data_IF_020669478198
#
_entry.id   IF_020669478198
#
_cell.length_a   1.000
_cell.length_b   1.000
_cell.length_c   1.000
_cell.angle_alpha   90.00
_cell.angle_beta   90.00
_cell.angle_gamma   90.00
#
_symmetry.space_group_name_H-M   'P 1'
#
loop_
_entity.id
_entity.type
_entity.pdbx_description
1 polymer ?
#
# COMPACT_ATOMS: atom_id res chain seq x y z
N UNK A 1 1.36 -28.88 -2.42
CA UNK A 1 1.82 -29.95 -2.87
C UNK A 1 2.86 -31.01 -3.10
N UNK A 2 3.91 -30.68 -3.10
CA UNK A 2 5.17 -31.36 -3.16
C UNK A 2 5.34 -31.99 -2.30
N UNK A 3 5.01 -31.62 -0.93
CA UNK A 3 4.93 -32.80 0.49
C UNK A 3 3.49 -33.65 0.46
N UNK A 4 2.69 -33.21 -0.06
CA UNK A 4 1.57 -34.04 0.02
C UNK A 4 1.79 -35.31 -1.33
N UNK A 5 2.43 -35.03 -2.38
CA UNK A 5 2.79 -35.88 -3.20
C UNK A 5 4.17 -36.92 -2.97
N UNK A 6 4.71 -36.47 -2.02
CA UNK A 6 5.72 -37.29 -1.14
C UNK A 6 5.42 -38.33 -0.08
N UNK A 7 4.20 -37.68 0.31
CA UNK A 7 3.44 -38.42 1.08
C UNK A 7 4.24 -38.33 3.13
N UNK A 8 4.92 -37.17 2.71
CA UNK A 8 5.33 -36.73 4.12
C UNK A 8 4.40 -35.64 4.84
N UNK A 9 3.21 -35.26 4.28
CA UNK A 9 2.67 -34.26 4.97
C UNK A 9 1.88 -35.36 6.43
N UNK A 10 2.30 -34.83 7.37
CA UNK A 10 2.05 -34.99 8.91
C UNK A 10 0.98 -34.20 9.25
N UNK A 11 -0.28 -34.04 9.91
CA UNK A 11 -0.94 -33.49 10.35
C UNK A 11 -0.48 -32.94 11.56
N UNK A 12 1.13 -33.40 12.48
CA UNK A 12 1.44 -32.81 13.49
C UNK A 12 2.26 -31.71 12.47
N UNK A 13 2.37 -31.88 11.42
CA UNK A 13 3.46 -30.42 10.74
C UNK A 13 3.06 -29.17 9.83
N UNK A 14 1.77 -30.15 9.66
CA UNK A 14 0.52 -28.78 9.33
C UNK A 14 0.21 -28.24 10.46
N UNK A 15 -0.23 -28.63 11.35
CA UNK A 15 -0.70 -27.82 12.54
C UNK A 15 0.66 -27.05 13.48
N UNK A 16 1.58 -27.34 13.35
CA UNK A 16 3.25 -26.75 13.58
C UNK A 16 3.38 -25.27 12.76
N UNK A 17 3.10 -25.62 11.14
CA UNK A 17 3.27 -24.77 10.37
C UNK A 17 1.75 -23.45 10.33
N UNK A 18 0.66 -24.36 10.71
CA UNK A 18 -0.89 -23.31 10.61
C UNK A 18 -0.43 -22.45 12.19
N UNK A 19 0.25 -23.25 13.46
CA UNK A 19 0.63 -22.60 14.42
C UNK A 19 1.39 -21.15 14.38
N UNK A 20 2.54 -21.05 13.36
CA UNK A 20 3.46 -20.26 13.45
C UNK A 20 3.40 -18.88 12.58
N UNK A 21 2.73 -19.68 11.17
CA UNK A 21 1.37 -18.68 10.49
C UNK A 21 0.71 -18.07 11.51
N UNK A 22 -0.37 -18.18 12.09
CA UNK A 22 -1.35 -17.83 12.97
C UNK A 22 -0.74 -16.74 13.49
N UNK A 23 0.43 -17.18 14.47
CA UNK A 23 0.94 -16.11 16.10
C UNK A 23 1.55 -15.19 14.61
N UNK A 24 2.59 -15.47 13.93
CA UNK A 24 2.91 -14.43 12.76
C UNK A 24 1.95 -13.25 12.35
N UNK A 25 0.65 -13.80 11.70
CA UNK A 25 -0.41 -12.72 11.22
C UNK A 25 -1.42 -12.15 12.90
N UNK A 26 -1.40 -13.21 13.29
CA UNK A 26 -1.54 -12.48 15.08
C UNK A 26 -1.12 -10.74 15.59
N UNK A 27 -0.20 -10.95 15.26
CA UNK A 27 0.72 -10.10 15.77
C UNK A 27 0.67 -8.78 14.66
N UNK A 28 0.50 -9.01 13.88
CA UNK A 28 0.48 -8.68 12.10
C UNK A 28 -0.92 -7.50 13.00
N UNK A 29 -2.10 -8.04 13.03
CA UNK A 29 -3.04 -7.76 13.48
C UNK A 29 -3.04 -6.99 14.11
N UNK A 30 -2.41 -7.29 15.78
CA UNK A 30 -2.70 -6.59 16.76
C UNK A 30 -2.03 -5.13 16.65
N UNK A 31 -0.86 -4.88 15.68
CA UNK A 31 -0.26 -3.92 15.33
C UNK A 31 -1.16 -2.79 14.72
N UNK A 32 -2.20 -3.31 13.48
CA UNK A 32 -2.99 -3.20 12.47
C UNK A 32 -3.91 -2.10 13.96
N UNK A 33 -4.66 -2.89 14.21
CA UNK A 33 -5.91 -2.69 15.76
C UNK A 33 -4.79 -1.66 16.15
N UNK A 34 -3.54 -1.74 16.90
CA UNK A 34 -3.36 -0.04 17.87
C UNK A 34 -3.18 0.86 16.90
N UNK A 35 -2.72 0.38 14.89
CA UNK A 35 -2.72 1.61 14.36
C UNK A 35 -4.25 2.26 14.18
N UNK A 36 -4.44 1.47 13.79
CA UNK A 36 -6.54 1.98 13.68
C UNK A 36 -6.45 2.88 14.94
N UNK A 37 -6.56 2.58 16.12
CA UNK A 37 -6.85 3.47 17.30
C UNK A 37 -6.03 4.95 17.31
N UNK A 38 -4.75 4.84 17.14
CA UNK A 38 -3.65 6.11 17.43
C UNK A 38 -4.18 6.96 15.67
N UNK A 39 -4.71 6.60 14.93
CA UNK A 39 -5.18 7.17 13.44
C UNK A 39 -6.57 7.76 13.93
N UNK A 40 -7.54 7.02 14.52
CA UNK A 40 -8.52 7.54 14.86
C UNK A 40 -8.69 9.11 15.92
N UNK A 41 -7.33 8.58 17.20
CA UNK A 41 -7.59 9.70 18.12
C UNK A 41 -6.68 10.58 17.35
N UNK A 42 -5.96 10.48 16.52
CA UNK A 42 -4.75 11.54 15.70
C UNK A 42 -5.93 12.46 15.18
N UNK A 43 -6.86 11.96 14.15
CA UNK A 43 -8.00 12.89 13.16
C UNK A 43 -8.79 13.14 14.20
N UNK A 44 -8.92 12.80 15.70
CA UNK A 44 -9.75 13.34 16.38
C UNK A 44 -9.13 14.64 16.97
N UNK A 45 -7.51 14.44 17.49
CA UNK A 45 -7.12 15.89 17.64
C UNK A 45 -7.03 17.18 16.91
N UNK A 46 -7.59 16.73 15.62
CA UNK A 46 -6.34 17.37 14.42
C UNK A 46 -5.32 17.45 14.21
N UNK A 47 -4.98 16.52 14.54
CA UNK A 47 -3.27 16.22 13.74
C UNK A 47 -2.79 16.22 12.61
N UNK A 48 -3.72 15.94 11.89
CA UNK A 48 -3.70 15.72 10.05
C UNK A 48 -3.29 17.43 10.24
N UNK A 49 -4.21 18.83 10.68
CA UNK A 49 -3.77 19.82 10.21
C UNK A 49 -2.47 20.13 11.06
N UNK A 50 -2.09 19.76 12.04
CA UNK A 50 -0.61 20.31 12.81
C UNK A 50 0.36 19.18 11.95
N UNK A 51 0.10 18.46 10.95
CA UNK A 51 1.16 18.00 10.60
C UNK A 51 1.38 18.49 9.03
N UNK A 52 0.10 18.91 8.40
CA UNK A 52 0.26 19.54 7.40
C UNK A 52 0.77 21.23 7.24
N UNK A 53 0.64 21.97 8.48
CA UNK A 53 0.83 23.43 8.66
C UNK A 53 2.72 22.89 8.58
N UNK A 54 2.87 21.56 9.72
CA UNK A 54 4.92 21.66 9.57
C UNK A 54 5.33 21.57 7.98
N UNK A 55 4.33 20.68 7.28
CA UNK A 55 5.01 20.31 6.35
C UNK A 55 4.91 21.29 4.73
N UNK A 56 3.87 22.03 5.07
CA UNK A 56 3.68 23.31 4.13
C UNK A 56 4.63 24.31 4.50
N UNK A 57 5.00 24.36 5.54
CA UNK A 57 5.99 25.34 6.10
C UNK A 57 7.55 24.90 5.50
N UNK A 58 7.75 23.71 5.47
CA UNK A 58 8.80 23.17 4.59
C UNK A 58 9.50 24.21 3.46
N UNK A 59 10.33 24.39 3.62
CA UNK A 59 11.06 25.33 2.48
C UNK A 59 11.03 24.16 1.10
N UNK A 60 11.07 24.73 -0.15
CA UNK A 60 11.22 23.94 -1.54
C UNK A 60 9.32 22.86 -2.05
N UNK A 61 8.62 23.61 -1.72
CA UNK A 61 7.40 23.32 -2.37
C UNK A 61 7.06 21.68 -2.18
N UNK A 62 6.82 21.32 -3.67
CA UNK A 62 6.38 20.20 -4.10
C UNK A 62 7.82 19.44 -3.93
N UNK A 63 8.59 19.86 -4.56
CA UNK A 63 9.59 18.95 -4.56
C UNK A 63 10.59 18.69 -3.48
N UNK A 64 10.33 19.69 -2.56
CA UNK A 64 11.24 19.08 -1.49
C UNK A 64 10.43 19.06 -0.41
N UNK A 65 8.85 18.52 -0.20
CA UNK A 65 8.20 17.92 0.26
C UNK A 65 8.81 16.35 0.06
N UNK A 66 8.99 15.96 -1.62
CA UNK A 66 9.22 14.85 -1.85
C UNK A 66 10.36 14.25 -1.34
N UNK A 67 11.31 15.10 -1.39
CA UNK A 67 12.82 14.54 -1.24
C UNK A 67 12.27 14.17 0.81
N UNK A 68 12.10 15.14 1.75
CA UNK A 68 12.09 14.96 3.16
C UNK A 68 10.96 13.56 2.89
N UNK A 69 9.79 13.71 2.28
CA UNK A 69 9.10 12.26 2.46
C UNK A 69 9.97 10.88 1.98
N UNK A 70 10.78 11.21 0.92
CA UNK A 70 11.44 10.05 0.83
C UNK A 70 12.55 9.49 1.46
N UNK A 71 13.37 10.51 2.27
CA UNK A 71 14.12 10.26 3.43
C UNK A 71 13.63 9.65 4.55
N UNK A 72 12.07 10.39 4.95
CA UNK A 72 11.44 10.29 6.03
C UNK A 72 11.18 8.62 6.71
N UNK A 73 10.43 8.29 4.83
CA UNK A 73 9.83 7.04 4.82
C UNK A 73 10.71 5.88 5.07
N UNK A 74 12.08 6.61 3.92
CA UNK A 74 13.36 5.60 3.90
C UNK A 74 13.91 4.80 5.22
N UNK A 75 13.85 5.87 6.36
CA UNK A 75 14.36 5.83 7.49
C UNK A 75 13.47 4.94 8.28
N UNK A 76 12.21 5.49 8.24
CA UNK A 76 11.26 4.77 8.83
C UNK A 76 10.93 3.38 8.86
N UNK A 77 11.37 3.02 7.45
CA UNK A 77 11.24 1.68 7.13
C UNK A 77 11.49 0.61 7.17
N UNK A 78 12.93 1.17 8.01
CA UNK A 78 13.89 0.44 8.52
C UNK A 78 13.05 -0.23 10.04
N UNK A 79 12.33 0.40 10.85
CA UNK A 79 11.40 0.11 11.87
C UNK A 79 9.67 -0.22 11.75
N UNK A 80 9.59 -0.08 11.22
CA UNK A 80 8.23 0.18 10.66
C UNK A 80 8.11 -1.05 9.21
N UNK A 81 6.98 -1.99 9.53
CA UNK A 81 6.95 -2.60 8.47
C UNK A 81 5.54 -2.20 7.11
N UNK A 82 5.62 -2.07 6.07
CA UNK A 82 4.89 -2.21 5.18
C UNK A 82 3.45 -1.44 5.51
N UNK A 83 2.88 -2.93 6.08
CA UNK A 83 1.52 -2.52 6.71
C UNK A 83 1.53 -1.01 7.99
N UNK A 84 2.19 -0.75 8.92
CA UNK A 84 1.89 0.15 9.38
C UNK A 84 2.50 1.92 8.61
N UNK A 85 3.39 1.03 7.63
CA UNK A 85 3.47 2.60 7.28
C UNK A 85 2.15 3.41 6.66
N UNK A 86 1.42 1.91 5.92
CA UNK A 86 0.62 2.48 4.80
C UNK A 86 -0.90 2.43 5.90
N UNK A 87 -0.92 1.92 6.75
CA UNK A 87 -1.87 2.99 7.50
C UNK A 87 -1.57 3.60 8.39
N UNK A 88 -0.97 4.28 8.94
CA UNK A 88 -0.50 5.00 10.33
C UNK A 88 0.32 6.47 9.31
N UNK A 89 1.20 6.32 8.33
CA UNK A 89 2.07 7.52 7.65
C UNK A 89 1.54 7.88 6.23
N UNK A 90 1.07 6.61 5.67
CA UNK A 90 0.04 7.22 3.87
C UNK A 90 -1.10 7.98 4.28
N UNK A 91 -2.09 7.65 5.09
CA UNK A 91 -2.98 8.79 5.70
C UNK A 91 -2.70 10.26 6.19
N UNK A 92 -1.98 10.54 6.93
CA UNK A 92 -0.96 11.61 7.33
C UNK A 92 -0.50 12.38 6.32
N UNK A 93 0.41 11.57 5.55
CA UNK A 93 0.67 12.72 4.29
C UNK A 93 0.24 12.65 3.21
N UNK A 94 -1.13 11.78 2.94
CA UNK A 94 -1.71 12.10 1.54
C UNK A 94 -2.67 13.48 1.64
N UNK A 95 -3.40 14.01 2.84
CA UNK A 95 -3.94 15.22 2.56
C UNK A 95 -2.82 16.41 2.08
N UNK A 96 -1.44 16.32 2.91
CA UNK A 96 -0.66 17.11 2.34
C UNK A 96 -0.51 17.51 1.11
N UNK A 97 0.12 16.10 0.51
CA UNK A 97 0.67 15.78 -1.06
C UNK A 97 -0.91 16.17 -1.93
N UNK A 98 -1.80 16.05 -1.74
CA UNK A 98 -3.28 16.89 -2.27
C UNK A 98 -2.93 17.93 -2.06
N UNK A 99 -2.65 18.90 -0.62
CA UNK A 99 -3.03 20.40 -0.85
C UNK A 99 -1.76 20.83 -1.79
N UNK A 100 -0.66 20.61 -1.93
CA UNK A 100 0.32 20.71 -2.79
C UNK A 100 0.30 20.38 -4.31
N UNK A 101 -1.03 19.97 -4.09
CA UNK A 101 -1.13 19.00 -6.04
C UNK A 101 -0.44 18.81 -6.35
N UNK A 102 -0.24 17.81 -5.93
CA UNK A 102 0.39 16.65 -6.12
C UNK A 102 -0.25 15.39 -6.42
N UNK A 103 -0.14 14.51 -7.89
CA UNK A 103 -1.04 13.60 -7.46
C UNK A 103 -0.46 11.90 -6.65
N UNK A 104 -1.44 11.85 -6.10
CA UNK A 104 -1.75 10.66 -5.17
C UNK A 104 -1.34 9.35 -5.45
N UNK A 105 -1.62 8.83 -7.23
CA UNK A 105 -1.46 7.87 -7.36
C UNK A 105 0.87 7.65 -7.84
N UNK A 106 0.79 9.06 -8.08
CA UNK A 106 2.26 9.27 -8.39
C UNK A 106 3.18 9.25 -7.35
N UNK A 107 2.57 9.95 -6.37
CA UNK A 107 2.64 10.23 -4.73
C UNK A 107 3.17 8.62 -4.36
N UNK A 108 2.20 7.49 -4.72
CA UNK A 108 2.14 6.16 -4.01
C UNK A 108 3.02 5.48 -4.44
N UNK A 109 3.12 5.32 -6.18
CA UNK A 109 3.87 4.74 -6.56
C UNK A 109 5.50 5.03 -5.90
N UNK A 110 5.92 6.67 -6.12
CA UNK A 110 7.08 6.88 -5.45
C UNK A 110 7.20 6.08 -4.02
N UNK A 111 6.44 6.18 -3.23
CA UNK A 111 6.16 5.63 -1.74
C UNK A 111 6.85 3.89 -1.81
N UNK A 112 5.93 3.49 -2.67
CA UNK A 112 5.66 2.32 -2.89
C UNK A 112 7.31 1.61 -3.27
N UNK A 113 7.96 2.17 -4.06
CA UNK A 113 9.36 1.80 -4.66
C UNK A 113 10.62 2.16 -3.83
N UNK A 114 10.15 3.18 -2.82
CA UNK A 114 11.19 3.80 -1.34
C UNK A 114 11.00 2.64 -0.51
N UNK A 115 9.89 2.24 -0.22
CA UNK A 115 9.97 1.29 0.89
C UNK A 115 10.64 -0.02 0.40
N UNK A 116 10.35 -0.59 -0.87
CA UNK A 116 10.92 -1.78 -1.58
C UNK A 116 12.30 -1.42 -1.36
N UNK A 117 12.96 -0.55 -1.70
CA UNK A 117 14.56 -0.44 -1.44
C UNK A 117 14.90 -0.24 -0.51
N UNK A 118 14.27 -0.09 0.83
CA UNK A 118 14.38 -0.04 2.43
C UNK A 118 14.59 -1.61 2.45
N UNK A 119 13.62 -2.37 2.74
CA UNK A 119 13.64 -4.26 2.60
C UNK A 119 14.70 -4.63 2.08
N UNK A 120 15.93 -3.98 1.23
CA UNK A 120 16.70 -4.96 0.67
C UNK A 120 17.69 -4.48 0.71
N UNK A 121 18.00 -3.41 1.86
CA UNK A 121 19.12 -2.59 2.68
C UNK A 121 19.70 -3.40 3.96
N UNK A 122 21.01 -3.52 4.07
CA UNK A 122 21.64 -4.70 4.93
C UNK A 122 21.86 -4.32 6.05
N UNK A 123 21.33 -3.08 6.82
CA UNK A 123 20.65 -3.39 8.51
C UNK A 123 19.51 -4.28 9.02
N UNK A 124 18.82 -3.97 7.92
CA UNK A 124 17.26 -4.68 8.22
C UNK A 124 16.38 -5.19 6.71
N UNK A 125 17.13 -5.63 6.12
CA UNK A 125 16.70 -6.66 4.67
C UNK A 125 16.09 -8.04 5.60
N UNK A 126 14.88 -8.20 5.15
CA UNK A 126 14.69 -9.45 5.88
C UNK A 126 15.12 -10.63 4.57
N UNK A 127 15.41 -10.23 3.84
CA UNK A 127 15.77 -10.83 2.14
C UNK A 127 17.32 -11.25 2.14
N UNK A 128 17.87 -10.44 2.83
CA UNK A 128 19.48 -10.58 3.21
C UNK A 128 19.28 -11.51 4.35
N UNK A 129 19.02 -11.11 5.24
CA UNK A 129 18.68 -11.90 6.28
C UNK A 129 18.40 -13.56 5.74
N UNK A 130 17.24 -13.77 4.88
CA UNK A 130 16.64 -15.15 4.86
C UNK A 130 17.79 -15.83 4.17
N UNK A 131 18.46 -14.93 3.09
CA UNK A 131 19.58 -15.81 2.48
C UNK A 131 20.89 -16.22 3.07
N UNK A 132 20.94 -15.18 3.94
CA UNK A 132 22.52 -15.70 4.56
C UNK A 132 21.83 -16.89 5.89
N UNK A 133 20.83 -17.13 6.19
CA UNK A 133 20.30 -18.45 6.90
C UNK A 133 20.24 -19.56 5.69
N UNK A 134 20.40 -19.31 4.72
CA UNK A 134 20.07 -20.80 3.84
C UNK A 134 21.28 -20.91 3.17
N UNK A 135 22.49 -19.48 3.16
CA UNK A 135 23.54 -19.83 2.48
C UNK A 135 24.95 -20.67 2.98
N UNK A 136 25.68 -21.62 2.25
CA UNK A 136 26.64 -22.41 2.96
C UNK A 136 27.66 -21.42 3.58
N UNK A 137 28.38 -21.98 4.33
CA UNK A 137 29.22 -20.92 5.63
C UNK A 137 30.48 -20.84 4.56
N UNK A 138 30.79 -21.14 3.59
CA UNK A 138 31.56 -20.22 2.61
C UNK A 138 31.51 -19.15 1.64
N UNK A 139 30.29 -18.38 1.91
CA UNK A 139 29.86 -17.70 1.53
C UNK A 139 29.95 -16.30 2.59
N UNK A 140 30.29 -15.24 2.26
CA UNK A 140 30.34 -14.18 3.45
C UNK A 140 29.53 -13.81 3.35
N UNK A 141 29.01 -13.09 4.76
CA UNK A 141 27.70 -11.64 4.82
C UNK A 141 27.95 -10.60 3.72
N UNK A 142 29.17 -10.00 3.48
CA UNK A 142 29.98 -9.22 2.67
C UNK A 142 29.34 -9.37 0.80
N UNK A 143 29.50 -10.59 0.76
CA UNK A 143 29.10 -11.07 -1.00
C UNK A 143 27.67 -11.08 -1.38
N UNK A 144 26.89 -11.80 -0.26
CA UNK A 144 25.36 -10.97 0.00
C UNK A 144 25.02 -9.92 -0.25
N UNK A 145 25.51 -8.65 0.58
CA UNK A 145 25.47 -7.52 0.67
C UNK A 145 26.02 -6.45 -0.57
N UNK A 146 26.63 -7.37 -1.80
CA UNK A 146 27.73 -6.76 -2.75
C UNK A 146 26.48 -7.06 -4.00
N UNK A 147 26.07 -8.38 -3.82
CA UNK A 147 24.87 -9.09 -4.44
C UNK A 147 23.40 -8.13 -4.54
N UNK A 148 23.29 -7.04 -3.48
CA UNK A 148 22.46 -6.73 -3.54
C UNK A 148 21.85 -4.96 -3.74
N UNK A 149 23.73 -4.59 -3.49
CA UNK A 149 23.70 -3.00 -3.88
C UNK A 149 23.73 -2.86 -5.86
N UNK A 150 23.20 -3.79 -6.73
CA UNK A 150 22.93 -3.52 -7.66
C UNK A 150 21.74 -3.43 -8.22
N UNK A 151 20.63 -4.16 -6.87
CA UNK A 151 19.44 -3.84 -7.03
C UNK A 151 18.98 -2.45 -6.50
N UNK A 152 20.11 -2.35 -5.50
CA UNK A 152 20.03 -1.00 -4.50
C UNK A 152 19.75 0.13 -5.53
N UNK A 153 20.78 0.04 -6.38
CA UNK A 153 21.64 1.25 -6.86
C UNK A 153 20.67 1.52 -8.75
N UNK A 154 19.91 0.31 -8.89
CA UNK A 154 18.54 0.38 -10.32
C UNK A 154 17.30 0.90 -9.39
N UNK A 155 17.13 1.04 -7.95
CA UNK A 155 15.72 1.16 -7.90
C UNK A 155 16.04 2.73 -7.44
N UNK A 156 17.49 3.43 -6.70
CA UNK A 156 17.71 5.28 -6.35
C UNK A 156 17.47 5.44 -7.83
N UNK A 157 18.01 4.84 -9.00
CA UNK A 157 17.84 5.71 -10.32
C UNK A 157 16.36 5.34 -11.00
N UNK A 158 15.55 4.34 -10.76
CA UNK A 158 14.25 4.51 -10.78
C UNK A 158 13.20 5.52 -10.02
N UNK A 159 13.64 6.04 -8.65
CA UNK A 159 13.01 6.97 -7.95
C UNK A 159 13.37 8.28 -8.75
N UNK A 160 14.61 8.54 -9.09
CA UNK A 160 14.98 9.65 -10.23
C UNK A 160 14.31 9.79 -10.82
N UNK A 161 14.02 8.50 -11.82
CA UNK A 161 13.46 9.07 -13.20
C UNK A 161 11.96 9.44 -12.66
N UNK A 162 11.46 8.70 -11.62
CA UNK A 162 10.11 8.97 -11.34
C UNK A 162 9.74 10.19 -10.70
N UNK A 163 10.91 10.95 -10.14
CA UNK A 163 10.46 12.42 -9.64
C UNK A 163 11.09 13.74 -10.55
N UNK A 164 11.89 12.81 -11.75
CA UNK A 164 11.66 14.19 -13.08
C UNK A 164 10.74 14.03 -13.98
N UNK A 165 10.04 12.92 -14.36
CA UNK A 165 9.17 12.85 -15.43
C UNK A 165 7.89 11.93 -14.13
N UNK A 166 7.12 12.71 -13.66
CA UNK A 166 5.89 12.25 -13.50
C UNK A 166 4.59 11.45 -14.04
N UNK A 167 4.81 11.88 -14.95
CA UNK A 167 4.28 11.49 -16.40
C UNK A 167 4.55 9.93 -16.80
N UNK A 168 5.49 9.43 -16.06
CA UNK A 168 6.00 7.98 -16.53
C UNK A 168 5.39 7.45 -15.87
N UNK A 169 4.59 7.83 -14.61
CA UNK A 169 3.49 6.41 -13.75
C UNK A 169 2.26 7.16 -14.12
N UNK A 170 1.57 8.32 -14.43
CA UNK A 170 0.86 8.63 -15.48
C UNK A 170 -0.13 8.49 -16.84
N UNK A 171 0.90 8.73 -17.83
CA UNK A 171 1.02 8.04 -19.13
C UNK A 171 -0.23 7.14 -19.50
N UNK A 172 0.03 6.36 -18.80
CA UNK A 172 -0.71 4.63 -18.94
C UNK A 172 -2.20 5.07 -17.91
N UNK A 173 -2.33 5.82 -17.22
CA UNK A 173 -3.38 5.80 -16.23
C UNK A 173 -4.45 7.06 -16.93
N UNK A 174 -5.59 6.11 -17.63
CA UNK A 174 -6.38 7.19 -18.50
C UNK A 174 -7.07 7.35 -17.33
N UNK A 175 -7.38 8.98 -17.49
CA UNK A 175 -8.18 9.96 -16.86
C UNK A 175 -9.45 9.78 -17.75
N UNK A 176 -10.11 8.25 -17.18
CA UNK A 176 -11.49 8.43 -17.75
C UNK A 176 -12.78 9.32 -17.09
N UNK A 177 -12.18 10.51 -17.54
CA UNK A 177 -13.19 11.29 -16.97
C UNK A 177 -14.41 10.45 -16.83
N UNK A 178 -15.30 9.93 -16.10
CA UNK A 178 -16.72 9.05 -16.06
C UNK A 178 -17.45 10.21 -16.54
N UNK A 179 -17.90 10.06 -17.69
CA UNK A 179 -19.10 11.36 -18.03
C UNK A 179 -20.60 11.42 -17.55
N UNK A 180 -20.41 11.47 -16.63
CA UNK A 180 -22.07 11.24 -15.85
C UNK A 180 -22.69 12.06 -16.67
N UNK A 181 -22.79 12.72 -17.89
CA UNK A 181 -23.58 13.57 -18.39
C UNK A 181 -24.23 12.27 -19.77
N UNK A 182 -23.82 11.20 -19.57
CA UNK A 182 -24.84 10.06 -20.76
C UNK A 182 -25.36 8.37 -19.57
N UNK A 183 -25.45 8.93 -18.41
CA UNK A 183 -26.13 7.77 -17.82
C UNK A 183 -27.52 8.24 -18.11
N UNK A 184 -28.46 7.03 -18.84
CA UNK A 184 -29.71 7.00 -18.89
C UNK A 184 -30.23 5.89 -18.00
N UNK A 185 -30.35 6.28 -16.76
CA UNK A 185 -30.61 5.63 -15.58
C UNK A 185 -32.26 5.12 -16.13
N UNK A 186 -32.21 3.75 -16.71
CA UNK A 186 -33.07 3.61 -17.24
C UNK A 186 -33.78 2.94 -16.17
N UNK A 187 -35.24 3.10 -15.22
CA UNK A 187 -35.57 2.84 -14.73
C UNK A 187 -36.81 1.85 -14.86
N UNK A 188 -36.84 0.47 -14.94
CA UNK A 188 -37.73 -0.36 -15.53
C UNK A 188 -39.20 -0.10 -14.56
N UNK A 189 -39.71 0.94 -15.25
CA UNK A 189 -41.16 1.21 -14.99
C UNK A 189 -41.99 -0.12 -15.19
N UNK A 190 -42.06 -0.58 -13.54
CA UNK A 190 -43.23 -1.48 -13.19
C UNK A 190 -44.79 -1.00 -13.70
N UNK A 191 -45.06 -1.74 -15.12
CA UNK A 191 -46.68 -1.70 -15.12
C UNK A 191 -47.53 -1.86 -14.09
N UNK A 192 -47.88 -0.60 -13.60
CA UNK A 192 -48.90 -0.71 -12.77
C UNK A 192 -50.40 -1.51 -13.79
N UNK A 193 -50.29 -2.70 -13.91
CA UNK A 193 -51.89 -3.38 -14.26
C UNK A 193 -52.78 -2.53 -13.83
N UNK A 194 -53.15 -1.95 -14.44
CA UNK A 194 -54.71 -1.02 -14.71
C UNK A 194 -55.92 -2.17 -14.95
N UNK A 195 -56.33 -2.44 -13.30
CA UNK A 195 -57.31 -3.51 -13.07
C UNK A 195 -58.54 -2.89 -13.01
N UNK A 196 -58.94 -2.14 -14.49
CA UNK A 196 -60.42 -1.60 -14.05
C UNK A 196 -61.40 -2.40 -13.96
N UNK A 197 -61.90 -2.58 -12.62
CA UNK A 197 -62.90 -3.39 -11.94
C UNK A 197 -64.50 -3.05 -12.83
N UNK A 198 -64.46 -2.95 -13.94
CA UNK A 198 -65.60 -2.17 -14.84
C UNK A 198 -65.80 -3.30 -15.94
N UNK A 199 -64.65 -4.08 -16.24
CA UNK A 199 -64.56 -5.13 -17.03
C UNK A 199 -65.38 -6.58 -16.88
N UNK A 200 -65.24 -6.55 -15.33
CA UNK A 200 -65.69 -7.95 -14.80
C UNK A 200 -67.09 -8.08 -14.72
N UNK A 201 -67.99 -6.57 -15.03
CA UNK A 201 -69.48 -6.84 -14.94
C UNK A 201 -70.16 -7.43 -16.29
N UNK A 202 -69.12 -7.12 -18.02
CA UNK A 202 -69.73 -7.55 -18.64
C UNK A 202 -69.87 -9.27 -19.43
N UNK A 203 -69.01 -10.03 -18.29
CA UNK A 203 -68.92 -11.31 -18.27
C UNK A 203 -70.35 -12.35 -17.20
N UNK A 204 -70.94 -11.79 -16.96
CA UNK A 204 -72.42 -12.15 -16.13
C UNK A 204 -73.62 -11.89 -17.20
#
# INVERSE_FOLDING_TARGET
LLALAKRRLNLDLLKQAMDSTAKLSAFVIFILVGARVFSLTFYGVDGHKWVEELLVALPGGVVGFLIFVNIFIFVLAFFLDFFEIAFIIIPLLAPVAAKLGIDLVWFGVLLCVNMQTSFMHPPFGFALFYLRGIAPPEVKSSDIYWGAMPWVAMQIILVIIVIYWPGAVTYWIDNTKVDTTNIKIEIPQIEMQNSNPMRLMEQR
#
